data_IF_401263246753
#
_entry.id   IF_401263246753
#
_cell.length_a   1.000
_cell.length_b   1.000
_cell.length_c   1.000
_cell.angle_alpha   90.00
_cell.angle_beta   90.00
_cell.angle_gamma   90.00
#
_symmetry.space_group_name_H-M   'P 1'
#
loop_
_entity.id
_entity.type
_entity.pdbx_description
1 polymer ?
#
# COMPACT_ATOMS: atom_id res chain seq x y z
N UNK A 1 -16.69 -11.71 19.10
CA UNK A 1 -16.85 -10.39 19.24
C UNK A 1 -16.24 -10.22 18.26
N UNK A 2 -15.05 -10.45 17.80
CA UNK A 2 -15.02 -9.78 15.84
C UNK A 2 -15.54 -9.77 14.67
N UNK A 3 -16.53 -11.27 14.81
CA UNK A 3 -17.31 -11.70 13.77
C UNK A 3 -18.46 -10.88 13.74
N UNK A 4 -18.98 -10.27 15.12
CA UNK A 4 -20.03 -9.70 15.34
C UNK A 4 -19.84 -7.99 14.87
N UNK A 5 -19.04 -7.71 15.17
CA UNK A 5 -18.38 -6.40 14.95
C UNK A 5 -18.12 -6.09 13.04
N UNK A 6 -17.97 -7.26 12.10
CA UNK A 6 -17.67 -7.21 11.13
C UNK A 6 -19.27 -7.35 10.83
N UNK A 7 -20.42 -8.42 10.53
CA UNK A 7 -21.52 -8.56 10.34
C UNK A 7 -22.21 -7.91 10.82
N UNK A 8 -22.39 -7.15 12.10
CA UNK A 8 -23.29 -6.35 12.29
C UNK A 8 -24.61 -6.35 12.46
N UNK A 9 -24.73 -8.48 12.72
CA UNK A 9 -26.20 -8.74 13.17
C UNK A 9 -25.79 -9.82 13.49
N UNK A 10 -26.33 -10.23 14.70
CA UNK A 10 -26.59 -11.32 15.87
C UNK A 10 -26.63 -12.45 15.03
N UNK A 11 -27.56 -12.55 14.12
CA UNK A 11 -28.42 -14.00 13.41
C UNK A 11 -26.96 -14.65 12.42
N UNK A 12 -26.52 -13.52 11.67
CA UNK A 12 -25.44 -13.49 10.35
C UNK A 12 -24.38 -13.80 11.38
N UNK A 13 -24.01 -13.40 12.31
CA UNK A 13 -22.59 -13.99 13.25
C UNK A 13 -22.61 -15.16 13.96
N UNK A 14 -24.26 -15.62 14.27
CA UNK A 14 -23.92 -16.80 14.60
C UNK A 14 -24.17 -17.53 13.77
N UNK A 15 -24.65 -17.62 12.36
CA UNK A 15 -24.23 -18.92 11.07
C UNK A 15 -22.58 -18.65 10.98
N UNK A 16 -21.76 -17.47 10.56
CA UNK A 16 -20.80 -17.84 10.62
C UNK A 16 -19.92 -18.24 11.59
N UNK A 17 -20.31 -18.34 12.41
CA UNK A 17 -19.38 -18.80 13.77
C UNK A 17 -19.87 -20.57 14.12
N UNK A 18 -20.82 -20.41 12.99
CA UNK A 18 -21.68 -22.14 13.36
C UNK A 18 -22.19 -22.51 14.70
N UNK A 19 -22.61 -21.40 15.52
CA UNK A 19 -23.71 -21.05 16.98
C UNK A 19 -24.54 -20.75 16.69
N UNK A 20 -25.99 -20.99 18.28
CA UNK A 20 -26.78 -20.22 18.19
C UNK A 20 -26.64 -18.91 18.21
N UNK A 21 -27.98 -18.12 18.16
CA UNK A 21 -28.26 -16.61 17.72
C UNK A 21 -27.96 -16.30 19.49
N UNK A 22 -28.76 -16.73 20.27
CA UNK A 22 -28.11 -16.43 22.16
C UNK A 22 -27.16 -16.66 22.32
N UNK A 23 -26.33 -18.07 22.06
CA UNK A 23 -25.44 -17.93 22.11
C UNK A 23 -24.26 -16.75 22.08
N UNK A 24 -24.36 -16.26 20.71
CA UNK A 24 -23.98 -14.58 20.25
C UNK A 24 -23.95 -13.66 21.16
N UNK A 25 -25.53 -13.36 21.59
CA UNK A 25 -26.13 -13.07 22.69
C UNK A 25 -25.21 -12.94 24.14
N UNK A 26 -25.09 -14.28 24.14
CA UNK A 26 -24.39 -14.32 26.00
C UNK A 26 -23.17 -14.29 25.81
N UNK A 27 -22.05 -14.71 24.98
CA UNK A 27 -20.84 -14.17 24.88
C UNK A 27 -20.65 -12.59 24.84
N UNK A 28 -21.47 -11.97 24.13
CA UNK A 28 -21.53 -10.32 23.97
C UNK A 28 -22.29 -10.17 25.24
N UNK A 29 -22.58 -10.69 26.32
CA UNK A 29 -23.11 -10.33 27.37
C UNK A 29 -22.29 -9.93 28.19
N UNK A 30 -21.42 -11.38 28.21
CA UNK A 30 -20.20 -11.57 29.54
C UNK A 30 -19.27 -11.16 29.00
N UNK A 31 -18.86 -10.52 27.63
CA UNK A 31 -18.03 -9.36 27.49
C UNK A 31 -18.44 -7.96 28.01
N UNK A 32 -19.65 -7.54 27.76
CA UNK A 32 -19.79 -6.38 28.65
C UNK A 32 -20.09 -6.21 29.72
N UNK A 33 -20.28 -7.31 30.76
CA UNK A 33 -20.19 -7.59 32.11
C UNK A 33 -19.05 -7.70 32.94
N UNK A 34 -18.36 -7.93 31.83
CA UNK A 34 -16.71 -8.54 32.46
C UNK A 34 -16.09 -6.64 32.41
N UNK A 35 -15.77 -6.04 31.47
CA UNK A 35 -15.64 -5.01 31.39
C UNK A 35 -16.50 -3.99 32.12
N UNK A 36 -17.62 -4.21 32.71
CA UNK A 36 -18.59 -3.41 33.36
C UNK A 36 -18.70 -2.19 31.87
N UNK A 37 -19.02 -2.41 30.72
CA UNK A 37 -19.22 -1.17 29.71
C UNK A 37 -19.91 -1.95 28.36
N UNK A 38 -21.08 -0.88 27.90
CA UNK A 38 -21.48 -1.38 27.06
C UNK A 38 -20.16 -1.16 25.61
N UNK A 39 -20.69 -2.56 24.51
CA UNK A 39 -20.03 -2.41 23.43
C UNK A 39 -20.58 -2.56 22.37
N UNK A 40 -21.63 -2.37 22.15
CA UNK A 40 -22.31 -2.29 21.22
C UNK A 40 -23.86 -1.66 21.49
N UNK A 41 -24.66 -0.87 20.56
CA UNK A 41 -25.62 0.36 20.65
C UNK A 41 -26.51 -0.25 19.55
N UNK A 42 -28.03 -0.30 19.45
CA UNK A 42 -28.51 -0.20 18.41
C UNK A 42 -29.02 1.42 17.91
N UNK A 43 -29.01 1.92 16.40
CA UNK A 43 -29.30 2.84 16.19
C UNK A 43 -30.46 2.43 15.29
N UNK A 44 -31.68 2.83 15.67
CA UNK A 44 -33.39 2.80 14.40
C UNK A 44 -33.07 2.85 13.22
N UNK A 45 -32.04 3.52 12.48
CA UNK A 45 -31.95 3.75 10.95
C UNK A 45 -31.27 3.35 10.41
N UNK A 46 -29.77 3.11 11.33
CA UNK A 46 -28.65 2.54 11.07
C UNK A 46 -27.94 1.23 11.47
N UNK A 47 -28.82 0.53 12.56
CA UNK A 47 -28.45 -0.99 12.78
C UNK A 47 -27.48 -0.96 14.12
N UNK A 48 -26.85 -2.13 14.28
CA UNK A 48 -25.99 -2.45 15.17
C UNK A 48 -24.42 -2.07 15.01
N UNK A 49 -24.24 -0.96 16.09
CA UNK A 49 -23.24 -0.49 15.92
C UNK A 49 -22.56 -0.26 17.39
N UNK A 50 -20.61 -0.39 17.26
CA UNK A 50 -20.10 -0.25 18.27
C UNK A 50 -20.47 0.67 19.11
N UNK A 51 -19.78 1.29 20.04
CA UNK A 51 -19.94 2.16 21.12
C UNK A 51 -18.21 3.07 20.89
N UNK A 52 -17.85 3.57 21.23
CA UNK A 52 -16.33 3.98 21.92
C UNK A 52 -14.91 2.71 22.40
N UNK A 53 -15.49 2.49 23.61
CA UNK A 53 -15.23 0.88 24.52
C UNK A 53 -15.39 -0.21 23.41
N UNK A 54 -16.47 -0.59 22.61
CA UNK A 54 -16.63 -1.50 21.56
C UNK A 54 -15.49 -1.33 20.21
N UNK A 55 -15.08 0.13 20.35
CA UNK A 55 -14.17 0.05 19.02
C UNK A 55 -12.20 -0.10 19.39
N UNK A 56 -12.25 0.42 20.98
CA UNK A 56 -11.24 -0.12 21.69
C UNK A 56 -10.60 -1.57 21.76
N UNK A 57 -11.85 -2.21 21.76
CA UNK A 57 -12.15 -3.85 22.54
C UNK A 57 -11.62 -4.02 21.01
N UNK A 58 -12.10 -3.86 19.91
CA UNK A 58 -11.99 -4.49 18.78
C UNK A 58 -10.88 -4.07 18.44
N UNK A 59 -10.33 -2.77 18.54
CA UNK A 59 -8.31 -2.76 17.72
C UNK A 59 -7.50 -4.04 19.03
N UNK A 60 -7.92 -4.14 19.94
CA UNK A 60 -7.18 -4.89 21.41
C UNK A 60 -7.63 -6.44 20.68
N UNK A 61 -8.37 -6.89 20.81
CA UNK A 61 -9.22 -8.23 19.94
C UNK A 61 -8.47 -8.86 18.85
N UNK A 62 -8.80 -7.67 17.93
CA UNK A 62 -7.37 -7.71 16.10
C UNK A 62 -5.88 -7.76 16.47
N UNK A 63 -5.29 -7.68 17.51
CA UNK A 63 -4.03 -7.64 17.71
C UNK A 63 -3.67 -8.97 18.77
N UNK A 64 -4.63 -9.51 19.45
CA UNK A 64 -4.76 -10.67 20.05
C UNK A 64 -5.08 -11.65 19.18
N UNK A 65 -5.47 -11.63 17.99
CA UNK A 65 -6.11 -12.32 17.22
C UNK A 65 -5.14 -13.01 16.29
N UNK A 66 -3.92 -11.95 16.05
CA UNK A 66 -3.04 -11.34 14.87
C UNK A 66 -1.88 -12.57 15.67
N UNK A 67 -1.66 -12.17 16.81
CA UNK A 67 -0.53 -12.70 17.83
C UNK A 67 -1.21 -14.07 17.77
N UNK A 68 -2.18 -14.56 17.96
CA UNK A 68 -2.83 -15.83 18.17
C UNK A 68 -2.04 -16.81 16.76
N UNK A 69 -2.66 -16.04 15.88
CA UNK A 69 -2.22 -16.60 14.48
C UNK A 69 -0.63 -16.83 14.08
N UNK A 70 -0.50 -16.08 14.90
CA UNK A 70 1.48 -16.07 14.78
C UNK A 70 1.90 -17.03 15.50
N UNK A 71 1.58 -17.31 16.58
CA UNK A 71 1.73 -18.10 17.87
C UNK A 71 1.39 -19.40 16.65
N UNK A 72 0.53 -19.81 16.45
CA UNK A 72 0.02 -20.75 16.12
C UNK A 72 0.64 -21.39 14.64
N UNK A 73 1.10 -20.03 13.90
CA UNK A 73 2.30 -20.62 12.36
C UNK A 73 3.33 -20.85 12.88
N UNK A 74 4.11 -20.16 13.73
CA UNK A 74 5.19 -20.39 14.64
C UNK A 74 5.17 -21.89 15.28
N UNK A 75 4.54 -22.25 15.95
CA UNK A 75 4.25 -23.72 16.67
C UNK A 75 4.56 -25.03 15.57
N UNK A 76 3.76 -24.71 14.80
CA UNK A 76 3.43 -25.69 13.29
C UNK A 76 4.81 -25.54 12.19
N UNK A 77 5.52 -24.34 11.83
CA UNK A 77 6.81 -24.16 11.05
C UNK A 77 7.39 -25.05 11.64
N UNK A 78 8.24 -25.69 10.87
CA UNK A 78 9.87 -26.21 10.66
C UNK A 78 10.40 -24.87 11.88
N UNK A 79 11.61 -25.30 12.78
CA UNK A 79 12.04 -24.03 13.25
C UNK A 79 12.25 -23.19 12.67
N UNK A 80 12.18 -21.83 12.83
CA UNK A 80 12.36 -20.71 11.89
C UNK A 80 13.90 -20.48 12.21
N UNK A 81 14.45 -20.33 10.53
CA UNK A 81 15.56 -19.96 10.43
C UNK A 81 15.72 -18.55 11.84
N UNK A 82 16.13 -18.57 12.74
CA UNK A 82 16.32 -17.17 13.95
C UNK A 82 17.14 -15.96 13.22
N UNK A 83 17.63 -15.98 12.20
CA UNK A 83 18.62 -15.12 10.97
C UNK A 83 17.59 -14.41 9.95
N UNK A 84 16.46 -14.85 9.58
CA UNK A 84 15.63 -14.96 8.44
C UNK A 84 14.89 -13.05 8.53
N UNK A 85 14.93 -12.43 7.89
CA UNK A 85 14.01 -11.30 8.09
C UNK A 85 13.34 -11.70 6.47
N UNK A 86 11.61 -11.47 7.44
CA UNK A 86 10.72 -11.22 5.79
C UNK A 86 9.92 -10.08 5.68
N UNK A 87 10.39 -9.17 4.32
CA UNK A 87 9.89 -7.95 4.12
C UNK A 87 8.83 -8.32 3.36
N UNK A 88 8.50 -7.31 3.45
CA UNK A 88 6.67 -6.83 2.36
C UNK A 88 6.89 -5.70 1.54
N UNK A 89 6.83 -5.40 0.72
CA UNK A 89 6.63 -4.52 -0.32
C UNK A 89 6.09 -4.46 -1.34
N UNK A 90 5.56 -2.74 -2.05
CA UNK A 90 5.00 -3.13 -2.95
C UNK A 90 5.84 -2.64 -4.50
N UNK A 91 5.93 -3.20 -5.38
CA UNK A 91 6.15 -3.38 -6.92
C UNK A 91 7.31 -2.11 -6.96
N UNK A 92 6.73 -0.80 -6.66
CA UNK A 92 7.29 0.21 -6.96
C UNK A 92 8.94 0.47 -6.49
N UNK A 93 8.31 0.49 -4.91
CA UNK A 93 10.13 0.46 -3.82
C UNK A 93 10.91 -1.13 -3.90
N UNK A 94 9.57 -2.18 -4.05
CA UNK A 94 10.66 -3.64 -4.51
C UNK A 94 11.52 -3.69 -5.25
N UNK A 95 11.45 -3.06 -6.58
CA UNK A 95 12.11 -3.19 -7.65
C UNK A 95 12.98 -2.31 -7.84
N UNK A 96 13.01 -1.50 -6.85
CA UNK A 96 13.88 0.16 -6.81
C UNK A 96 14.77 0.33 -5.56
N UNK A 97 14.09 0.67 -4.52
CA UNK A 97 15.05 1.02 -3.48
C UNK A 97 15.12 -0.01 -2.45
N UNK A 98 14.38 -1.04 -2.29
CA UNK A 98 14.23 -2.00 -1.16
C UNK A 98 15.75 -2.92 -1.64
N UNK A 99 16.23 -3.64 -2.79
CA UNK A 99 16.65 -3.70 -3.01
C UNK A 99 18.50 -3.30 -2.88
N UNK A 100 18.17 -2.25 -2.57
CA UNK A 100 19.59 -1.21 -1.98
C UNK A 100 19.52 -1.45 -0.77
N UNK A 101 18.60 -1.26 -0.04
CA UNK A 101 18.55 -1.50 1.49
C UNK A 101 18.85 -2.71 2.05
N UNK A 102 18.52 -4.17 1.25
CA UNK A 102 19.10 -5.00 1.60
C UNK A 102 20.39 -5.99 1.11
N UNK A 103 20.99 -4.85 0.21
CA UNK A 103 22.03 -4.86 -0.10
C UNK A 103 22.92 -4.40 1.16
N UNK A 104 23.07 -2.89 1.28
CA UNK A 104 23.53 -2.54 1.88
C UNK A 104 23.39 -3.19 3.63
N UNK A 105 22.28 -3.51 4.08
CA UNK A 105 22.23 -4.37 5.32
C UNK A 105 22.88 -5.73 5.32
N UNK A 106 22.90 -6.87 4.17
CA UNK A 106 24.02 -7.88 4.03
C UNK A 106 25.09 -7.61 4.09
N UNK A 107 25.87 -6.55 3.44
CA UNK A 107 27.14 -6.48 3.61
C UNK A 107 27.29 -5.95 5.09
N UNK A 108 26.88 -5.39 6.20
CA UNK A 108 26.96 -5.15 7.22
C UNK A 108 26.34 -6.55 8.43
N UNK A 109 25.89 -7.52 7.63
CA UNK A 109 25.17 -8.74 8.29
C UNK A 109 25.48 -9.67 7.40
N UNK A 110 26.32 -10.43 7.30
CA UNK A 110 26.66 -11.31 5.85
C UNK A 110 25.80 -13.11 5.86
N UNK A 111 25.74 -12.87 7.52
CA UNK A 111 25.07 -14.39 7.70
C UNK A 111 23.81 -14.02 7.82
N UNK A 112 23.24 -13.07 7.63
CA UNK A 112 21.31 -12.88 7.77
C UNK A 112 20.60 -13.22 6.27
N UNK A 113 19.83 -14.11 6.27
CA UNK A 113 19.00 -14.25 5.39
C UNK A 113 17.89 -13.50 5.38
N UNK A 114 17.22 -13.01 3.84
CA UNK A 114 16.30 -12.14 3.86
C UNK A 114 15.37 -12.42 2.57
N UNK A 115 14.48 -12.51 2.64
CA UNK A 115 12.88 -12.84 1.87
C UNK A 115 12.25 -11.59 1.69
N UNK A 116 11.79 -11.10 0.58
CA UNK A 116 11.44 -10.23 -0.13
C UNK A 116 10.46 -10.37 -0.59
N UNK A 117 9.08 -10.06 -0.39
CA UNK A 117 8.12 -10.34 -0.80
C UNK A 117 7.32 -8.80 -1.59
N UNK A 118 6.92 -9.27 -2.82
CA UNK A 118 5.96 -8.33 -3.30
C UNK A 118 4.61 -8.46 -3.82
N UNK A 119 3.91 -7.01 -3.14
CA UNK A 119 2.46 -7.50 -3.32
C UNK A 119 1.46 -6.48 -3.16
N UNK A 120 0.62 -5.96 -3.45
CA UNK A 120 -0.67 -4.59 -3.38
C UNK A 120 -0.15 -4.26 -1.51
N UNK A 121 -0.61 -3.31 -1.39
CA UNK A 121 -0.68 -2.38 -0.10
C UNK A 121 -1.53 -3.67 0.41
N UNK A 122 -2.64 -3.83 0.29
CA UNK A 122 -3.91 -4.55 1.33
C UNK A 122 -3.37 -5.89 1.90
N UNK A 123 -2.79 -6.67 0.30
CA UNK A 123 -2.43 -8.15 1.07
C UNK A 123 -1.16 -7.83 1.75
N UNK A 124 -0.26 -6.76 1.73
CA UNK A 124 0.71 -6.66 2.59
C UNK A 124 0.68 -6.29 3.72
N UNK A 125 -0.48 -6.19 4.30
CA UNK A 125 -0.97 -5.32 4.76
C UNK A 125 -1.62 -6.43 6.31
N UNK A 126 -2.73 -7.63 5.45
CA UNK A 126 -3.09 -8.79 5.59
C UNK A 126 -1.75 -9.86 6.04
N UNK A 127 -0.83 -9.92 5.50
CA UNK A 127 0.60 -10.85 5.44
C UNK A 127 1.37 -10.49 6.55
N UNK A 128 1.55 -9.32 7.31
CA UNK A 128 1.58 -8.67 8.82
C UNK A 128 1.04 -9.24 9.52
N UNK A 129 -0.48 -9.03 9.35
CA UNK A 129 -1.19 -8.78 10.12
C UNK A 129 -1.29 -10.70 10.70
N UNK A 130 -0.84 -11.68 9.80
CA UNK A 130 -1.07 -12.63 9.65
C UNK A 130 0.24 -13.39 10.14
N UNK A 131 1.62 -12.59 10.32
CA UNK A 131 2.77 -12.81 10.71
C UNK A 131 3.66 -13.76 9.81
N UNK A 132 3.04 -13.77 8.17
CA UNK A 132 3.79 -13.89 7.21
C UNK A 132 4.65 -12.87 6.86
N UNK A 133 5.14 -12.15 6.80
CA UNK A 133 6.18 -11.03 6.99
C UNK A 133 5.93 -9.88 8.30
N UNK A 134 7.09 -9.32 8.74
CA UNK A 134 8.24 -8.91 9.77
C UNK A 134 7.41 -7.37 9.62
N UNK A 135 7.82 -6.91 8.70
CA UNK A 135 7.16 -5.69 8.27
C UNK A 135 7.45 -5.15 7.15
N UNK A 136 6.48 -4.58 6.42
CA UNK A 136 6.45 -3.64 5.15
C UNK A 136 6.33 -2.90 4.91
N UNK A 137 6.99 -1.99 3.48
CA UNK A 137 7.39 -0.77 3.09
C UNK A 137 6.12 -0.59 1.69
N UNK A 138 5.40 0.49 2.23
CA UNK A 138 4.55 0.75 1.80
C UNK A 138 4.89 2.58 1.36
N UNK A 139 3.65 3.04 0.23
CA UNK A 139 3.45 4.10 0.11
C UNK A 139 1.64 4.76 0.12
N UNK A 140 1.03 3.44 1.05
CA UNK A 140 -0.47 3.83 1.23
C UNK A 140 -0.48 4.37 3.04
N UNK A 141 -1.47 5.38 3.27
CA UNK A 141 -1.46 5.75 4.66
C UNK A 141 -2.15 4.94 5.73
N UNK A 142 -1.45 3.95 6.54
CA UNK A 142 -2.31 3.09 7.27
C UNK A 142 -2.55 3.39 8.75
N UNK A 143 -3.84 3.46 9.08
CA UNK A 143 -3.96 3.49 10.81
C UNK A 143 -3.05 3.43 11.76
N UNK A 144 -2.50 4.44 12.71
CA UNK A 144 -1.75 4.66 13.62
C UNK A 144 -2.45 3.15 14.19
N UNK A 145 -3.23 3.41 14.71
CA UNK A 145 -3.89 2.69 15.90
C UNK A 145 -3.79 1.21 15.56
N UNK A 146 -3.48 0.55 14.54
CA UNK A 146 -3.29 -0.44 14.16
C UNK A 146 -1.83 -1.42 14.13
N UNK A 147 -1.45 -0.43 13.78
CA UNK A 147 0.23 -0.43 13.28
C UNK A 147 1.35 0.64 13.78
N UNK A 148 2.31 -0.21 13.75
CA UNK A 148 3.53 1.08 14.46
C UNK A 148 4.11 1.28 13.01
N UNK A 149 4.32 2.52 12.70
CA UNK A 149 4.96 3.42 11.63
C UNK A 149 5.83 4.49 11.42
N UNK A 150 6.51 4.11 10.50
CA UNK A 150 7.78 4.66 10.50
C UNK A 150 7.64 5.34 9.11
N UNK A 151 7.69 7.13 8.97
CA UNK A 151 8.31 7.40 7.64
C UNK A 151 9.53 7.22 7.36
N UNK A 152 9.67 6.86 6.02
CA UNK A 152 11.44 6.28 5.76
C UNK A 152 11.90 7.99 4.98
N UNK A 153 11.12 8.56 4.14
CA UNK A 153 11.51 9.40 3.42
C UNK A 153 9.94 9.85 2.56
N UNK A 154 10.28 11.07 1.99
CA UNK A 154 9.27 11.64 0.85
C UNK A 154 9.50 11.54 -0.68
N UNK A 155 8.72 10.91 -1.33
CA UNK A 155 8.98 10.55 -3.04
C UNK A 155 8.84 12.33 -3.89
N UNK A 156 10.10 12.60 -4.34
CA UNK A 156 9.23 13.39 -5.43
C UNK A 156 8.84 12.82 -6.47
N UNK A 157 7.86 13.44 -6.92
CA UNK A 157 7.30 13.01 -8.80
C UNK A 157 7.73 13.88 -9.50
N UNK A 158 8.09 13.28 -10.92
CA UNK A 158 8.89 14.21 -11.53
C UNK A 158 8.07 13.51 -13.35
N UNK A 159 7.98 14.56 -14.84
CA UNK A 159 7.74 13.93 -15.84
C UNK A 159 9.07 13.38 -15.92
N UNK A 160 8.84 12.55 -16.84
CA UNK A 160 10.30 11.95 -17.69
C UNK A 160 10.19 11.30 -19.22
N UNK A 161 10.64 11.41 -20.06
CA UNK A 161 10.88 11.81 -21.44
C UNK A 161 12.08 10.65 -21.95
N UNK A 162 12.55 10.82 -23.14
CA UNK A 162 13.41 9.99 -23.47
C UNK A 162 14.43 11.62 -24.00
N UNK A 163 15.53 11.35 -23.98
CA UNK A 163 16.53 12.19 -24.02
C UNK A 163 16.22 12.54 -25.68
N UNK A 164 15.81 11.71 -26.45
CA UNK A 164 14.91 12.52 -27.48
C UNK A 164 14.00 13.41 -27.19
N UNK A 165 13.22 13.80 -26.87
CA UNK A 165 12.36 14.32 -27.04
C UNK A 165 12.25 15.57 -27.11
N UNK A 166 11.78 16.70 -27.88
CA UNK A 166 11.72 17.78 -27.77
C UNK A 166 11.69 18.88 -26.86
N UNK A 167 11.13 18.37 -25.57
CA UNK A 167 11.16 18.61 -24.31
C UNK A 167 11.89 18.76 -23.09
N UNK A 168 12.51 17.33 -23.61
CA UNK A 168 13.97 16.88 -23.00
C UNK A 168 14.73 18.18 -22.27
N UNK A 169 14.74 18.15 -20.47
CA UNK A 169 15.63 19.38 -19.95
C UNK A 169 14.56 20.56 -20.27
N UNK A 170 13.97 20.78 -20.64
CA UNK A 170 13.19 21.99 -20.66
C UNK A 170 12.14 22.56 -19.99
N UNK A 171 11.99 23.82 -19.05
CA UNK A 171 11.12 24.34 -18.48
C UNK A 171 9.93 24.28 -19.20
N UNK A 172 8.16 23.44 -19.08
CA UNK A 172 7.56 24.22 -19.99
C UNK A 172 6.02 24.24 -18.71
N UNK A 173 5.12 24.80 -19.42
CA UNK A 173 3.58 24.44 -18.99
C UNK A 173 3.01 23.35 -19.16
N UNK A 174 1.93 22.74 -18.05
CA UNK A 174 1.57 21.46 -18.21
C UNK A 174 0.63 21.23 -19.41
N UNK A 175 0.22 22.43 -20.10
CA UNK A 175 -0.19 22.26 -21.08
C UNK A 175 0.33 21.56 -22.43
N UNK A 176 1.73 22.18 -22.63
CA UNK A 176 2.71 21.80 -23.50
C UNK A 176 2.78 20.15 -23.26
N UNK A 177 2.74 19.43 -22.48
CA UNK A 177 2.26 18.28 -22.17
C UNK A 177 1.31 17.54 -22.70
N UNK A 178 0.17 17.43 -23.27
CA UNK A 178 -0.85 17.11 -23.81
C UNK A 178 -1.06 16.58 -25.31
N UNK A 179 -0.14 17.25 -25.85
CA UNK A 179 0.07 17.18 -27.31
C UNK A 179 1.49 15.64 -27.18
N UNK A 180 1.74 15.43 -26.35
CA UNK A 180 2.21 14.07 -26.38
C UNK A 180 1.72 12.99 -25.50
N UNK A 181 1.85 11.50 -25.87
CA UNK A 181 1.42 10.36 -25.00
C UNK A 181 1.76 10.32 -24.16
N UNK A 182 0.48 10.26 -22.94
CA UNK A 182 0.87 9.45 -21.72
C UNK A 182 0.86 8.44 -21.29
N UNK A 183 1.93 7.73 -20.84
CA UNK A 183 2.39 6.35 -20.29
C UNK A 183 2.37 6.38 -19.16
N UNK A 184 1.42 5.23 -18.52
CA UNK A 184 1.65 4.87 -17.03
C UNK A 184 0.62 3.43 -16.66
N UNK A 185 0.54 3.52 -15.53
CA UNK A 185 0.19 2.11 -15.17
C UNK A 185 -0.94 1.42 -14.67
N UNK A 186 -1.42 0.86 -15.44
CA UNK A 186 -3.23 0.10 -15.46
C UNK A 186 -3.26 -0.32 -14.09
N UNK A 187 -4.60 -0.71 -13.67
CA UNK A 187 -4.67 -1.03 -12.45
C UNK A 187 -4.91 0.21 -11.19
N UNK A 188 -5.63 0.14 -10.13
CA UNK A 188 -6.13 0.95 -8.88
C UNK A 188 -4.87 1.05 -8.12
N UNK A 189 -4.02 0.77 -8.58
CA UNK A 189 -2.39 1.27 -7.74
C UNK A 189 -2.05 2.70 -7.37
N UNK A 190 -1.58 2.92 -5.98
CA UNK A 190 -1.24 4.25 -5.83
C UNK A 190 -0.72 5.00 -6.59
N UNK A 191 0.37 4.43 -7.41
CA UNK A 191 0.98 5.43 -8.95
C UNK A 191 -0.19 5.84 -9.98
N UNK A 192 -1.19 5.47 -9.94
CA UNK A 192 -2.53 5.74 -11.28
C UNK A 192 -2.88 6.94 -10.02
N UNK A 193 -3.25 6.48 -8.62
CA UNK A 193 -4.30 7.97 -8.20
C UNK A 193 -3.70 8.56 -7.90
N UNK A 194 -1.88 8.90 -7.47
CA UNK A 194 -1.17 9.92 -7.45
C UNK A 194 -0.96 10.92 -8.86
N UNK A 195 -1.06 9.87 -10.25
CA UNK A 195 -1.02 10.79 -11.32
C UNK A 195 -2.56 11.30 -11.63
N UNK A 196 -3.81 10.55 -11.37
CA UNK A 196 -4.79 11.35 -11.52
C UNK A 196 -4.94 12.89 -10.16
N UNK A 197 -4.55 12.87 -9.66
CA UNK A 197 -4.64 13.59 -8.26
C UNK A 197 -3.69 15.03 -8.74
N UNK A 198 -2.30 14.48 -9.70
CA UNK A 198 -1.74 15.41 -10.71
C UNK A 198 -2.25 16.27 -11.41
N UNK A 199 -2.69 15.63 -12.47
CA UNK A 199 -3.40 15.58 -13.48
C UNK A 199 -4.90 17.09 -12.88
N UNK A 200 -5.33 16.37 -11.84
CA UNK A 200 -6.55 17.39 -11.36
C UNK A 200 -6.10 18.08 -10.70
N UNK A 201 -5.25 18.44 -9.59
CA UNK A 201 -4.69 19.61 -9.33
C UNK A 201 -3.80 20.37 -10.51
N UNK A 202 -3.76 20.40 -12.18
CA UNK A 202 -3.71 20.77 -13.01
C UNK A 202 -4.37 21.50 -13.86
N UNK A 203 -5.85 21.00 -13.38
CA UNK A 203 -6.89 20.80 -14.26
C UNK A 203 -7.04 20.22 -15.86
N UNK A 204 -6.47 18.94 -15.60
CA UNK A 204 -6.34 18.15 -16.70
C UNK A 204 -6.82 17.12 -16.28
N UNK A 205 -7.34 15.74 -17.30
CA UNK A 205 -7.31 14.81 -17.29
C UNK A 205 -6.49 13.53 -18.14
N UNK A 206 -6.54 12.30 -18.59
CA UNK A 206 -5.98 11.72 -19.50
C UNK A 206 -6.42 11.47 -20.55
N UNK A 207 -7.78 12.32 -21.00
CA UNK A 207 -8.62 12.43 -22.25
C UNK A 207 -7.95 13.44 -22.74
N UNK A 208 -7.43 14.33 -22.10
CA UNK A 208 -6.61 15.76 -22.23
C UNK A 208 -5.22 15.40 -23.62
N UNK A 209 -4.49 14.51 -23.31
CA UNK A 209 -3.37 13.47 -24.12
C UNK A 209 -4.05 13.72 -25.11
N UNK A 210 -2.78 13.81 -26.37
CA UNK A 210 -2.92 13.12 -27.91
C UNK A 210 -3.68 12.01 -27.52
N UNK A 211 -3.39 10.72 -26.88
CA UNK A 211 -3.10 9.19 -26.38
C UNK A 211 -2.62 9.33 -25.35
N UNK A 212 -3.19 7.56 -25.01
CA UNK A 212 -2.27 7.22 -23.82
C UNK A 212 -2.04 5.93 -24.22
N UNK A 213 -0.91 5.02 -23.38
CA UNK A 213 -0.57 3.65 -23.04
C UNK A 213 -0.53 3.37 -21.36
N UNK A 214 -1.54 2.08 -21.82
CA UNK A 214 -1.76 1.70 -20.18
C UNK A 214 -0.79 0.42 -20.25
N UNK A 215 -0.08 0.26 -18.88
CA UNK A 215 1.12 -0.78 -19.05
C UNK A 215 0.87 -1.15 -17.31
N UNK A 216 0.98 -2.66 -17.55
CA UNK A 216 0.80 -3.54 -16.49
C UNK A 216 2.57 -3.23 -15.25
N UNK A 217 3.54 -2.61 -15.55
CA UNK A 217 4.68 -2.65 -14.59
C UNK A 217 5.57 -1.31 -14.69
N UNK A 218 6.12 -0.91 -14.11
CA UNK A 218 6.76 0.28 -14.19
C UNK A 218 8.01 -0.14 -15.33
N UNK A 219 8.88 -0.97 -15.17
CA UNK A 219 9.62 -1.28 -16.36
C UNK A 219 9.34 -1.59 -17.32
N UNK A 220 8.19 -1.53 -18.17
CA UNK A 220 7.09 -1.38 -19.53
C UNK A 220 7.18 0.22 -19.58
N UNK A 221 7.17 0.77 -18.44
CA UNK A 221 6.47 2.24 -18.50
C UNK A 221 7.58 2.88 -18.93
N UNK A 222 9.12 2.67 -18.19
CA UNK A 222 10.30 3.29 -18.65
C UNK A 222 10.99 2.71 -20.43
N UNK A 223 10.59 1.13 -20.24
CA UNK A 223 10.81 1.03 -22.03
C UNK A 223 10.47 1.45 -22.69
N UNK A 224 9.33 2.20 -23.18
CA UNK A 224 8.44 3.08 -23.68
C UNK A 224 8.56 4.05 -24.02
N UNK A 225 9.32 5.03 -22.65
CA UNK A 225 9.40 6.40 -22.45
C UNK A 225 11.07 6.45 -23.47
N UNK A 226 12.03 5.56 -22.91
CA UNK A 226 13.73 5.32 -23.32
C UNK A 226 13.15 5.49 -25.28
N UNK A 227 12.32 4.88 -25.66
CA UNK A 227 12.31 4.62 -26.83
C UNK A 227 11.08 5.62 -27.81
N UNK A 228 10.76 6.71 -27.12
CA UNK A 228 10.50 7.68 -27.04
C UNK A 228 8.98 7.89 -27.67
N UNK A 229 8.35 7.01 -27.20
CA UNK A 229 6.85 7.06 -27.20
C UNK A 229 6.27 7.66 -26.73
N UNK A 230 6.47 8.43 -25.55
CA UNK A 230 5.56 9.20 -24.82
C UNK A 230 6.96 9.86 -23.62
N UNK A 231 5.67 10.11 -22.53
CA UNK A 231 6.21 10.90 -21.32
C UNK A 231 5.40 9.86 -20.31
N UNK A 232 6.02 9.75 -19.17
CA UNK A 232 5.62 9.79 -18.20
C UNK A 232 5.26 10.40 -16.77
N UNK A 233 4.43 10.14 -15.45
CA UNK A 233 5.01 10.55 -14.30
C UNK A 233 5.69 9.53 -13.42
N UNK A 234 6.44 9.63 -12.49
CA UNK A 234 6.94 8.54 -11.51
C UNK A 234 7.91 9.04 -10.80
N UNK A 235 8.03 8.04 -9.61
CA UNK A 235 9.00 8.57 -8.48
C UNK A 235 10.44 9.46 -8.57
N UNK A 236 11.01 10.06 -8.86
CA UNK A 236 12.55 9.95 -9.35
C UNK A 236 13.21 8.72 -8.72
N UNK A 237 13.19 8.47 -7.46
CA UNK A 237 14.15 7.70 -7.02
C UNK A 237 13.87 6.47 -7.75
N UNK A 238 12.40 6.02 -8.74
CA UNK A 238 12.69 4.39 -9.47
C UNK A 238 13.54 4.69 -10.37
N UNK A 239 13.80 6.31 -11.24
CA UNK A 239 14.21 6.42 -12.52
C UNK A 239 15.69 6.70 -12.71
N UNK A 240 16.03 7.02 -11.52
CA UNK A 240 17.62 7.83 -10.35
C UNK A 240 18.72 7.19 -11.34
N UNK A 241 18.95 6.21 -11.57
CA UNK A 241 19.97 5.21 -12.73
C UNK A 241 19.69 5.44 -14.28
N UNK A 242 18.51 5.59 -14.56
CA UNK A 242 18.37 5.72 -16.01
C UNK A 242 18.62 7.31 -16.60
N UNK A 243 18.25 8.23 -15.07
CA UNK A 243 18.84 9.30 -15.23
C UNK A 243 20.20 10.09 -15.36
N UNK A 244 20.96 9.48 -14.50
CA UNK A 244 22.28 9.80 -14.52
C UNK A 244 23.08 8.40 -15.41
N UNK A 245 22.10 7.94 -16.12
CA UNK A 245 22.99 7.17 -17.22
C UNK A 245 22.67 8.00 -18.65
N UNK A 246 21.84 8.45 -18.56
CA UNK A 246 21.52 9.08 -20.07
C UNK A 246 20.32 8.59 -20.39
N UNK A 247 19.59 7.73 -20.03
CA UNK A 247 18.86 6.68 -20.98
C UNK A 247 17.41 7.38 -21.04
N UNK A 248 17.17 8.03 -20.22
CA UNK A 248 15.71 9.24 -19.53
C UNK A 248 16.41 10.44 -19.28
N UNK A 249 15.79 11.08 -19.36
CA UNK A 249 15.55 12.68 -19.08
C UNK A 249 14.17 13.47 -18.28
N UNK A 250 14.31 14.72 -17.64
CA UNK A 250 13.23 15.22 -17.52
C UNK A 250 12.85 16.06 -18.39
N UNK A 251 11.61 16.26 -17.81
CA UNK A 251 10.63 17.57 -18.53
C UNK A 251 10.32 18.23 -17.23
N UNK A 252 10.74 19.32 -17.08
CA UNK A 252 10.67 20.31 -15.54
C UNK A 252 8.61 20.87 -15.82
N UNK A 253 8.46 20.78 -14.99
CA UNK A 253 6.71 21.55 -15.50
C UNK A 253 7.08 22.52 -14.43
N UNK A 254 5.95 23.82 -14.62
CA UNK A 254 5.60 25.00 -13.83
C UNK A 254 5.08 24.67 -13.06
N UNK A 255 5.03 25.54 -11.51
CA UNK A 255 4.23 24.97 -10.64
C UNK A 255 3.53 23.20 -10.50
N UNK A 256 4.56 22.72 -10.78
CA UNK A 256 4.33 21.07 -10.30
C UNK A 256 4.41 21.01 -8.90
N UNK A 257 3.33 20.56 -8.32
CA UNK A 257 3.47 20.25 -6.99
C UNK A 257 3.29 18.90 -7.12
N UNK A 258 4.27 18.25 -6.67
CA UNK A 258 4.94 17.22 -6.24
C UNK A 258 4.40 16.29 -5.27
#
# INVERSE_FOLDING_TARGET
FLVLCETRNYTRAASVLNITQPAVTQHIKYLENHYSTKLFYYDEKRGLHLTENGKLLRAFAQTVQADSVQIAQRLKAPPEEPDKIKIGTIVTTGESLVPLMVAEYLRRYPNKKVSMYLDEADALLEQLKNGRIQFCITDIHCPQETYERKELFEGETICICSPKCPLAQRTVDFCDLTDLRLIFRENDTYSKRNLMKILHDHNQDITNFSSYVEVGTINAVKKLVMENIGISFTYRFVVQDDLDSGHLSQIYVRNFLS
#
